data_IF_869282715343
#
_entry.id   IF_869282715343
#
_cell.length_a   1.000
_cell.length_b   1.000
_cell.length_c   1.000
_cell.angle_alpha   90.00
_cell.angle_beta   90.00
_cell.angle_gamma   90.00
#
_symmetry.space_group_name_H-M   'P 1'
#
loop_
_entity.id
_entity.type
_entity.pdbx_description
1 polymer ?
#
# COMPACT_ATOMS: atom_id res chain seq x y z
N UNK A 1 -2.25 -18.80 -13.24
CA UNK A 1 -1.01 -17.97 -13.26
C UNK A 1 -0.38 -18.01 -11.94
N UNK A 2 -1.36 -17.60 -11.15
CA UNK A 2 -1.23 -17.14 -9.73
C UNK A 2 -0.29 -18.06 -8.75
N UNK A 3 -0.87 -20.19 -9.32
CA UNK A 3 0.08 -20.87 -9.02
C UNK A 3 1.38 -20.97 -9.29
N UNK A 4 1.68 -20.52 -10.40
CA UNK A 4 3.09 -20.29 -11.25
C UNK A 4 4.25 -19.51 -9.79
N UNK A 5 3.11 -18.33 -9.76
CA UNK A 5 3.95 -17.27 -9.25
C UNK A 5 4.07 -17.27 -7.70
N UNK A 6 3.22 -18.40 -6.99
CA UNK A 6 3.17 -18.68 -6.19
C UNK A 6 4.60 -19.86 -5.60
N UNK A 7 4.52 -20.75 -7.20
CA UNK A 7 5.97 -21.58 -6.42
C UNK A 7 7.45 -20.10 -6.98
N UNK A 8 7.16 -19.80 -7.65
CA UNK A 8 8.47 -18.68 -7.78
C UNK A 8 8.62 -17.97 -6.61
N UNK A 9 7.28 -17.84 -6.14
CA UNK A 9 8.00 -16.81 -4.78
C UNK A 9 8.13 -17.79 -3.43
N UNK A 10 7.75 -19.20 -3.68
CA UNK A 10 8.59 -20.11 -2.77
C UNK A 10 10.04 -20.04 -3.14
N UNK A 11 10.18 -20.01 -4.81
CA UNK A 11 11.64 -20.26 -4.66
C UNK A 11 12.75 -18.99 -4.51
N UNK A 12 12.08 -17.26 -4.26
CA UNK A 12 12.39 -16.63 -4.25
C UNK A 12 13.12 -16.47 -2.59
N UNK A 13 11.64 -16.69 -1.78
CA UNK A 13 12.04 -17.10 -0.39
C UNK A 13 13.47 -18.08 -0.22
N UNK A 14 13.53 -19.03 -0.76
CA UNK A 14 15.05 -19.91 -0.53
C UNK A 14 16.22 -19.28 -0.98
N UNK A 15 15.79 -18.74 -2.34
CA UNK A 15 17.08 -18.08 -2.22
C UNK A 15 17.59 -16.75 -2.02
N UNK A 16 16.70 -15.95 -1.28
CA UNK A 16 17.24 -15.03 -0.43
C UNK A 16 18.20 -15.40 0.97
N UNK A 17 18.03 -16.56 0.85
CA UNK A 17 18.55 -17.21 2.66
C UNK A 17 20.36 -17.45 1.89
N UNK A 18 20.03 -17.09 0.88
CA UNK A 18 21.74 -18.06 0.13
C UNK A 18 22.78 -17.33 -0.42
N UNK A 19 22.02 -15.79 -1.02
CA UNK A 19 23.11 -14.98 -1.45
C UNK A 19 22.53 -13.45 -1.11
N UNK A 20 23.78 -12.87 -1.56
CA UNK A 20 23.54 -11.28 -0.81
C UNK A 20 23.64 -10.70 -2.40
N UNK A 21 22.51 -11.05 -3.70
CA UNK A 21 22.81 -10.74 -4.89
C UNK A 21 21.38 -9.71 -5.08
N UNK A 22 22.01 -8.65 -6.06
CA UNK A 22 21.61 -7.52 -6.57
C UNK A 22 20.82 -7.67 -7.68
N UNK A 23 19.53 -8.61 -7.85
CA UNK A 23 18.85 -9.71 -8.71
C UNK A 23 17.72 -9.57 -8.23
N UNK A 24 16.72 -9.64 -9.32
CA UNK A 24 15.08 -9.85 -8.88
C UNK A 24 15.75 -10.87 -9.00
N UNK A 25 14.62 -11.89 -8.22
CA UNK A 25 14.63 -13.47 -8.46
C UNK A 25 13.70 -13.78 -10.08
N UNK A 26 12.81 -13.14 -10.51
CA UNK A 26 12.60 -13.19 -11.96
C UNK A 26 13.65 -13.13 -12.93
N UNK A 27 14.89 -12.09 -12.30
CA UNK A 27 16.33 -12.30 -13.39
C UNK A 27 17.01 -13.54 -13.44
N UNK A 28 17.12 -13.89 -11.68
CA UNK A 28 18.01 -14.90 -11.30
C UNK A 28 17.53 -16.08 -11.92
N UNK A 29 15.85 -16.77 -11.78
CA UNK A 29 15.58 -17.68 -12.60
C UNK A 29 15.68 -17.89 -13.87
N UNK A 30 15.45 -16.67 -14.40
CA UNK A 30 15.24 -16.43 -16.10
C UNK A 30 17.00 -16.83 -16.66
N UNK A 31 18.14 -16.17 -15.82
CA UNK A 31 19.57 -16.54 -15.84
C UNK A 31 19.77 -17.95 -15.81
N UNK A 32 18.84 -18.63 -15.12
CA UNK A 32 19.15 -19.95 -14.46
C UNK A 32 18.27 -20.86 -15.29
N UNK A 33 17.93 -20.75 -16.42
CA UNK A 33 16.64 -21.31 -17.30
C UNK A 33 15.69 -22.49 -16.20
N UNK A 34 15.29 -21.39 -15.31
CA UNK A 34 14.59 -22.23 -14.48
C UNK A 34 13.31 -23.05 -15.17
N UNK A 35 12.85 -24.65 -14.75
CA UNK A 35 11.73 -25.41 -15.52
C UNK A 35 10.62 -24.22 -15.09
N UNK A 36 10.92 -23.59 -13.64
CA UNK A 36 9.70 -22.47 -13.34
C UNK A 36 9.10 -21.83 -13.90
N UNK A 37 10.35 -20.93 -15.02
CA UNK A 37 9.60 -19.93 -16.18
C UNK A 37 9.72 -21.01 -17.34
N UNK A 38 10.24 -22.02 -17.73
CA UNK A 38 10.29 -22.21 -18.99
C UNK A 38 9.09 -23.44 -19.66
N UNK A 39 8.91 -24.19 -18.37
CA UNK A 39 7.67 -25.23 -18.60
C UNK A 39 6.44 -25.04 -17.49
N UNK A 40 5.99 -23.96 -17.19
CA UNK A 40 5.40 -23.71 -16.44
C UNK A 40 4.95 -22.25 -16.57
N UNK A 41 5.61 -21.58 -16.54
CA UNK A 41 4.93 -19.59 -16.86
C UNK A 41 4.57 -19.54 -17.83
N UNK A 42 5.72 -19.44 -18.85
CA UNK A 42 5.97 -19.08 -19.93
C UNK A 42 4.97 -20.23 -20.95
N UNK A 43 4.55 -21.33 -20.65
CA UNK A 43 3.31 -21.67 -21.41
C UNK A 43 1.93 -21.57 -21.28
N UNK A 44 2.15 -21.04 -19.99
CA UNK A 44 0.56 -20.17 -19.30
C UNK A 44 0.69 -18.74 -19.87
N UNK A 45 1.56 -18.25 -20.30
CA UNK A 45 1.70 -16.82 -20.88
C UNK A 45 1.15 -17.08 -21.77
N UNK A 46 1.58 -17.55 -22.77
CA UNK A 46 1.17 -18.11 -24.71
C UNK A 46 0.27 -18.60 -24.74
N UNK A 47 -0.73 -19.36 -23.88
CA UNK A 47 -2.18 -19.35 -23.76
C UNK A 47 -2.68 -18.90 -23.56
N UNK A 48 -2.80 -17.73 -22.35
CA UNK A 48 -3.20 -16.52 -22.27
C UNK A 48 -3.46 -15.47 -23.21
N UNK A 49 -2.07 -15.13 -23.75
CA UNK A 49 -1.72 -14.79 -25.41
C UNK A 49 -2.85 -15.06 -26.16
N UNK A 50 -2.68 -16.35 -26.65
CA UNK A 50 -3.65 -17.14 -28.03
C UNK A 50 -5.03 -16.71 -27.54
N UNK A 51 -5.74 -16.73 -26.62
CA UNK A 51 -7.03 -16.64 -25.93
C UNK A 51 -7.31 -15.55 -25.94
N UNK A 52 -6.47 -14.11 -25.59
CA UNK A 52 -6.97 -12.88 -25.75
C UNK A 52 -6.98 -12.60 -24.56
N UNK A 53 -6.87 -13.12 -23.54
CA UNK A 53 -7.16 -13.19 -21.47
C UNK A 53 -6.14 -12.28 -21.30
N UNK A 54 -4.91 -12.31 -21.76
CA UNK A 54 -3.64 -11.48 -21.15
C UNK A 54 -3.52 -10.05 -21.92
N UNK A 55 -3.99 -9.60 -22.74
CA UNK A 55 -4.09 -8.55 -23.17
C UNK A 55 -4.56 -7.18 -22.46
N UNK A 56 -5.79 -7.37 -21.84
CA UNK A 56 -6.16 -6.40 -20.75
C UNK A 56 -5.89 -6.60 -19.44
N UNK A 57 -5.18 -7.47 -19.12
CA UNK A 57 -4.58 -7.78 -17.52
C UNK A 57 -3.14 -6.90 -17.73
N UNK A 58 -2.30 -7.14 -18.88
CA UNK A 58 -0.61 -6.88 -19.12
C UNK A 58 -1.53 -4.80 -19.16
N UNK A 59 -1.94 -4.56 -19.87
CA UNK A 59 -2.32 -3.50 -20.51
C UNK A 59 -2.33 -2.38 -19.14
N UNK A 60 -3.91 -3.03 -18.70
CA UNK A 60 -4.24 -2.15 -17.03
C UNK A 60 -3.15 -2.65 -16.19
N UNK A 61 -2.53 -3.23 -15.81
CA UNK A 61 -1.06 -3.73 -14.97
C UNK A 61 -0.29 -2.71 -15.29
N UNK A 62 0.18 -2.09 -16.24
CA UNK A 62 1.30 -1.19 -17.23
C UNK A 62 0.98 -0.19 -16.20
N UNK A 63 -0.19 0.25 -17.04
CA UNK A 63 -1.09 1.57 -16.82
C UNK A 63 -0.99 2.06 -15.51
N UNK A 64 -1.08 1.38 -14.75
CA UNK A 64 -1.80 1.36 -12.89
C UNK A 64 -0.21 1.40 -12.40
N UNK A 65 0.67 0.86 -12.90
CA UNK A 65 1.94 0.73 -12.74
C UNK A 65 2.57 2.38 -13.16
N UNK A 66 2.82 3.48 -14.08
CA UNK A 66 2.66 4.11 -14.89
C UNK A 66 2.31 5.04 -13.70
N UNK A 67 0.59 5.34 -13.50
CA UNK A 67 0.01 6.46 -12.99
C UNK A 67 0.92 6.45 -11.66
N UNK A 68 0.87 5.51 -10.35
CA UNK A 68 1.47 5.28 -9.32
C UNK A 68 2.51 5.77 -9.14
N UNK A 69 3.78 5.57 -10.21
CA UNK A 69 4.87 6.17 -10.49
C UNK A 69 4.93 7.35 -10.98
N UNK A 70 4.12 7.95 -11.74
CA UNK A 70 3.90 9.57 -11.57
C UNK A 70 3.00 10.32 -10.26
N UNK A 71 2.61 9.92 -9.80
CA UNK A 71 1.40 10.05 -8.98
C UNK A 71 2.82 10.30 -8.13
N UNK A 72 3.82 9.88 -7.50
CA UNK A 72 4.60 9.59 -6.55
C UNK A 72 5.53 10.35 -6.85
N UNK A 73 5.76 10.35 -7.69
CA UNK A 73 6.60 11.59 -8.60
C UNK A 73 6.30 13.43 -8.31
N UNK A 74 4.96 13.22 -8.84
CA UNK A 74 4.62 14.76 -9.04
C UNK A 74 4.32 15.20 -7.54
N UNK A 75 4.05 14.61 -6.50
CA UNK A 75 4.20 14.24 -4.73
C UNK A 75 5.06 14.89 -5.00
N UNK A 76 6.94 14.04 -5.35
CA UNK A 76 7.45 14.65 -4.47
C UNK A 76 8.21 16.16 -5.55
N UNK A 77 7.97 16.00 -6.79
CA UNK A 77 7.86 17.52 -6.93
C UNK A 77 7.61 18.59 -6.17
N UNK A 78 5.68 18.48 -6.16
CA UNK A 78 5.02 19.40 -5.47
C UNK A 78 6.10 19.35 -3.64
N UNK A 79 6.31 19.01 -3.38
CA UNK A 79 6.59 18.91 -2.07
C UNK A 79 8.43 19.23 -2.12
N UNK A 80 9.36 19.21 -3.05
CA UNK A 80 10.49 19.57 -3.56
C UNK A 80 9.91 21.69 -3.98
N UNK A 81 9.09 21.93 -4.57
CA UNK A 81 8.98 22.80 -5.03
C UNK A 81 8.15 23.69 -4.02
N UNK A 82 7.73 23.48 -2.87
CA UNK A 82 7.13 24.08 -1.87
C UNK A 82 8.06 24.57 -0.94
N UNK A 83 9.21 23.74 -0.84
CA UNK A 83 10.55 23.66 -0.29
C UNK A 83 11.79 24.01 -0.83
N UNK A 84 11.55 24.84 -1.86
CA UNK A 84 12.97 25.48 -2.30
C UNK A 84 14.10 24.18 -2.68
N UNK A 85 13.78 23.04 -2.82
CA UNK A 85 14.89 21.87 -2.68
C UNK A 85 14.72 21.73 -4.45
N UNK A 86 16.24 21.38 -5.31
CA UNK A 86 15.61 20.84 -6.29
C UNK A 86 15.60 19.81 -7.03
N UNK A 87 14.59 20.17 -7.73
CA UNK A 87 13.53 18.70 -7.89
C UNK A 87 13.64 18.28 -9.69
N UNK A 88 15.06 18.71 -9.91
CA UNK A 88 15.18 18.45 -11.32
C UNK A 88 15.58 16.87 -12.20
N UNK A 89 15.73 16.17 -10.83
CA UNK A 89 15.68 14.69 -11.07
C UNK A 89 14.55 14.09 -10.68
N UNK A 90 13.30 14.45 -10.57
CA UNK A 90 11.84 13.94 -10.00
C UNK A 90 11.27 14.63 -10.92
N UNK A 91 11.97 15.80 -11.82
CA UNK A 91 11.07 16.01 -13.54
C UNK A 91 11.26 15.79 -14.47
N UNK A 92 12.56 15.47 -14.60
CA UNK A 92 13.37 14.70 -15.52
C UNK A 92 12.88 13.11 -15.62
N UNK A 93 12.68 12.56 -14.40
CA UNK A 93 11.84 11.13 -14.34
C UNK A 93 10.49 11.28 -14.73
N UNK A 94 9.75 12.48 -14.38
CA UNK A 94 7.91 12.40 -15.13
C UNK A 94 8.58 12.64 -16.88
N UNK A 95 9.36 13.63 -17.21
CA UNK A 95 9.12 13.93 -18.72
C UNK A 95 9.87 13.00 -19.34
N UNK A 96 10.49 11.72 -18.97
CA UNK A 96 10.75 10.55 -19.29
C UNK A 96 10.03 9.82 -19.49
N UNK A 97 9.36 9.62 -18.01
CA UNK A 97 7.70 8.89 -18.26
C UNK A 97 6.52 9.38 -18.93
N UNK A 98 6.62 10.64 -19.33
CA UNK A 98 5.55 11.33 -20.13
C UNK A 98 5.80 11.20 -21.79
N UNK A 99 7.26 10.93 -22.13
CA UNK A 99 8.18 10.93 -23.21
C UNK A 99 7.83 9.13 -23.67
N UNK A 100 7.25 8.29 -22.81
CA UNK A 100 7.12 6.81 -22.85
C UNK A 100 6.34 6.55 -23.71
N UNK A 101 5.68 5.56 -25.05
CA UNK A 101 4.85 5.40 -25.70
C UNK A 101 3.32 4.93 -25.13
N UNK A 102 2.15 5.16 -25.58
CA UNK A 102 1.27 4.94 -24.75
C UNK A 102 1.15 3.90 -24.81
N UNK A 103 0.76 2.34 -24.12
CA UNK A 103 0.25 1.04 -23.99
C UNK A 103 -0.53 1.17 -24.28
N UNK A 104 -1.39 0.87 -25.39
CA UNK A 104 -2.85 0.41 -25.39
C UNK A 104 -3.53 -0.51 -25.67
N UNK A 105 -2.40 -1.61 -25.96
CA UNK A 105 -2.61 -3.31 -26.36
C UNK A 105 -1.17 -3.89 -26.10
N UNK A 106 -1.53 -5.11 -26.41
CA UNK A 106 -0.18 -6.07 -26.01
C UNK A 106 0.51 -5.63 -26.94
N UNK A 107 0.65 -5.53 -28.11
CA UNK A 107 1.32 -5.28 -28.99
C UNK A 107 2.22 -4.03 -29.13
N UNK A 108 1.64 -2.93 -28.51
CA UNK A 108 1.92 -1.26 -28.14
C UNK A 108 3.52 -1.50 -26.66
N UNK A 109 2.91 -2.35 -25.86
CA UNK A 109 3.98 -3.08 -24.82
C UNK A 109 5.29 -3.55 -25.08
N UNK A 110 4.71 -4.82 -25.92
CA UNK A 110 6.27 -5.75 -26.72
C UNK A 110 6.78 -4.70 -27.45
N UNK A 111 6.60 -3.68 -28.21
CA UNK A 111 7.24 -3.23 -29.24
C UNK A 111 8.03 -1.48 -28.25
N UNK A 112 7.15 -1.81 -26.81
CA UNK A 112 7.67 -0.92 -25.87
C UNK A 112 9.03 -1.32 -25.46
N UNK A 113 9.12 -2.80 -24.80
CA UNK A 113 10.02 -3.51 -24.39
C UNK A 113 11.14 -3.57 -25.74
N UNK A 114 11.01 -4.18 -26.38
CA UNK A 114 11.54 -3.98 -27.44
C UNK A 114 13.07 -2.82 -28.11
N UNK A 115 11.87 -1.72 -27.51
CA UNK A 115 12.85 -0.37 -27.75
C UNK A 115 13.52 0.09 -26.75
N UNK A 116 12.60 -0.36 -25.23
CA UNK A 116 13.67 0.46 -24.07
C UNK A 116 14.87 0.04 -23.52
N UNK A 117 15.12 -0.98 -24.13
CA UNK A 117 17.32 -1.36 -23.12
C UNK A 117 17.76 -2.47 -24.12
N UNK A 118 18.14 -2.12 -25.26
CA UNK A 118 18.89 -3.24 -26.65
C UNK A 118 20.29 -3.64 -25.38
N UNK A 119 20.58 -2.57 -24.27
CA UNK A 119 21.50 -3.13 -23.37
C UNK A 119 21.47 -4.22 -22.38
N UNK A 120 19.63 -3.84 -21.70
CA UNK A 120 19.70 -4.77 -20.98
C UNK A 120 19.04 -6.45 -21.53
N UNK A 121 19.24 -6.44 -22.45
CA UNK A 121 19.03 -8.01 -23.35
C UNK A 121 20.78 -7.90 -23.48
N UNK A 122 21.34 -7.27 -23.64
CA UNK A 122 22.80 -7.45 -23.99
C UNK A 122 23.25 -8.48 -22.66
N UNK A 123 22.88 -7.69 -21.67
CA UNK A 123 23.48 -7.79 -19.82
C UNK A 123 22.75 -9.12 -19.55
N UNK A 124 21.18 -9.03 -19.70
CA UNK A 124 20.90 -10.48 -19.40
C UNK A 124 21.53 -12.15 -20.41
N UNK A 125 22.02 -11.67 -21.44
CA UNK A 125 22.54 -12.81 -22.31
C UNK A 125 23.79 -13.10 -22.09
N UNK A 126 25.06 -11.76 -21.54
CA UNK A 126 26.00 -12.28 -20.81
C UNK A 126 25.99 -12.73 -19.78
N UNK A 127 25.08 -12.85 -19.22
CA UNK A 127 24.60 -13.36 -17.40
C UNK A 127 24.83 -14.86 -18.11
N UNK A 128 23.45 -15.19 -18.78
CA UNK A 128 23.39 -16.49 -18.94
C UNK A 128 24.29 -17.31 -19.77
N UNK A 129 25.20 -16.21 -20.26
CA UNK A 129 26.45 -16.97 -21.38
C UNK A 129 27.25 -17.37 -20.31
N UNK A 130 27.45 -16.49 -18.65
CA UNK A 130 28.43 -16.86 -17.82
C UNK A 130 28.38 -17.82 -17.39
N UNK A 131 26.37 -18.17 -17.02
CA UNK A 131 26.05 -19.65 -16.29
C UNK A 131 26.71 -21.01 -17.33
N UNK A 132 25.94 -20.66 -18.48
CA UNK A 132 26.10 -21.97 -19.13
C UNK A 132 27.04 -21.41 -20.47
N UNK A 133 28.27 -21.81 -20.58
CA UNK A 133 29.06 -21.63 -21.90
C UNK A 133 28.75 -22.38 -23.31
N UNK A 134 28.19 -23.05 -22.91
CA UNK A 134 27.69 -24.16 -23.99
C UNK A 134 26.89 -23.61 -25.21
N UNK A 135 25.56 -23.02 -24.18
CA UNK A 135 24.59 -22.64 -24.55
C UNK A 135 24.45 -21.45 -25.24
N UNK A 136 23.12 -21.15 -26.86
CA UNK A 136 23.54 -19.75 -26.87
C UNK A 136 22.41 -19.12 -25.62
N UNK A 137 23.25 -18.06 -25.61
CA UNK A 137 22.47 -17.19 -24.84
C UNK A 137 21.65 -16.23 -25.29
N UNK A 138 21.89 -15.52 -26.34
CA UNK A 138 21.62 -14.54 -27.42
C UNK A 138 20.34 -14.68 -27.82
N UNK A 139 20.17 -16.53 -28.38
CA UNK A 139 19.22 -17.03 -28.61
C UNK A 139 18.10 -17.06 -27.97
N UNK A 140 18.78 -17.61 -26.87
CA UNK A 140 17.52 -17.79 -25.66
C UNK A 140 16.85 -16.45 -24.90
N UNK A 141 17.40 -15.24 -24.75
CA UNK A 141 17.01 -13.80 -24.51
C UNK A 141 16.52 -13.32 -25.67
N UNK A 142 16.87 -13.57 -26.51
CA UNK A 142 15.64 -12.93 -28.02
C UNK A 142 14.57 -13.82 -27.82
N UNK A 143 14.54 -14.95 -27.60
CA UNK A 143 13.06 -16.07 -27.89
C UNK A 143 12.43 -15.86 -26.71
N UNK A 144 12.70 -15.52 -25.58
CA UNK A 144 12.06 -15.27 -24.18
C UNK A 144 11.74 -14.32 -23.65
N UNK A 145 12.36 -13.47 -24.19
CA UNK A 145 12.44 -11.56 -23.57
C UNK A 145 11.10 -11.18 -23.33
N UNK A 146 10.24 -11.38 -24.33
CA UNK A 146 8.28 -10.80 -24.28
C UNK A 146 8.04 -11.60 -23.07
N UNK A 147 8.07 -13.04 -22.83
CA UNK A 147 7.59 -13.70 -21.81
C UNK A 147 8.35 -13.26 -20.44
N UNK A 148 9.35 -12.86 -20.48
CA UNK A 148 9.92 -12.47 -19.46
C UNK A 148 9.62 -11.11 -18.87
N UNK A 149 9.59 -10.13 -19.95
CA UNK A 149 8.98 -8.91 -19.17
C UNK A 149 7.21 -9.06 -19.14
N UNK A 150 6.56 -9.49 -19.71
CA UNK A 150 5.18 -9.42 -19.22
C UNK A 150 5.34 -10.31 -18.11
N UNK A 151 5.85 -11.70 -17.90
CA UNK A 151 6.05 -12.08 -16.70
C UNK A 151 6.62 -11.74 -15.28
N UNK A 152 7.28 -10.63 -15.61
CA UNK A 152 8.21 -9.89 -14.67
C UNK A 152 7.15 -9.10 -13.87
N UNK A 153 6.51 -8.42 -15.07
CA UNK A 153 5.24 -7.14 -14.76
C UNK A 153 4.08 -7.99 -13.80
N UNK A 154 3.74 -8.93 -14.26
CA UNK A 154 2.67 -9.50 -13.68
C UNK A 154 2.99 -10.42 -12.40
N UNK A 155 3.98 -10.71 -12.11
CA UNK A 155 5.40 -11.16 -10.66
C UNK A 155 4.76 -10.36 -9.79
N UNK A 156 5.22 -9.00 -10.29
CA UNK A 156 5.15 -7.78 -9.32
C UNK A 156 4.35 -7.67 -9.10
N UNK A 157 3.00 -7.34 -9.45
CA UNK A 157 1.44 -6.99 -9.44
C UNK A 157 0.83 -8.52 -8.31
N UNK A 158 1.09 -9.80 -8.53
CA UNK A 158 1.45 -10.65 -8.05
C UNK A 158 1.68 -10.67 -6.40
N UNK A 159 2.88 -9.92 -6.51
CA UNK A 159 3.46 -9.48 -5.18
C UNK A 159 2.87 -8.85 -4.19
N UNK A 160 2.29 -7.75 -5.15
CA UNK A 160 1.80 -6.60 -4.55
C UNK A 160 0.08 -7.11 -3.33
N UNK A 161 -0.55 -7.61 -4.53
CA UNK A 161 -1.88 -8.46 -4.31
C UNK A 161 -1.65 -9.48 -3.15
N UNK A 162 -0.41 -10.33 -2.93
CA UNK A 162 0.00 -11.25 -1.92
C UNK A 162 0.58 -10.30 -0.52
N UNK A 163 0.91 -9.68 -0.38
CA UNK A 163 1.65 -8.96 0.47
C UNK A 163 0.56 -8.22 1.65
N UNK A 164 -0.80 -7.65 0.44
CA UNK A 164 -2.14 -7.34 0.91
C UNK A 164 -2.73 -8.93 2.22
N UNK A 165 -2.52 -9.94 1.42
CA UNK A 165 -3.05 -10.81 1.89
C UNK A 165 -2.28 -11.63 3.19
N UNK A 166 -0.96 -11.70 2.81
CA UNK A 166 -0.19 -11.96 4.09
C UNK A 166 -0.69 -11.31 4.93
N UNK A 167 -0.93 -9.44 5.62
CA UNK A 167 -0.94 -8.92 6.39
C UNK A 167 -2.28 -10.01 7.40
N UNK A 168 -3.25 -10.90 7.23
CA UNK A 168 -4.02 -11.35 7.89
C UNK A 168 -3.42 -12.68 8.18
N UNK A 169 -2.31 -13.24 7.94
CA UNK A 169 -1.57 -14.49 8.62
C UNK A 169 -0.56 -14.52 9.61
N UNK A 170 -0.46 -13.50 10.62
CA UNK A 170 -0.12 -12.82 11.65
C UNK A 170 1.50 -12.02 11.12
N UNK A 171 0.79 -10.68 10.42
CA UNK A 171 2.12 -9.99 10.69
C UNK A 171 3.09 -9.37 11.96
N UNK A 172 4.47 -10.04 11.70
CA UNK A 172 5.48 -10.38 12.40
C UNK A 172 5.60 -10.66 13.86
N UNK A 173 4.13 -10.65 13.96
CA UNK A 173 3.61 -10.88 15.51
C UNK A 173 4.29 -11.69 16.32
N UNK A 174 4.51 -13.17 15.38
CA UNK A 174 5.31 -14.60 16.17
C UNK A 174 6.77 -14.01 16.34
N UNK A 175 7.69 -13.11 15.61
CA UNK A 175 8.77 -12.52 15.67
C UNK A 175 9.10 -11.65 16.39
N UNK A 176 7.94 -10.45 16.78
CA UNK A 176 8.10 -9.42 17.91
C UNK A 176 8.13 -10.40 19.11
N UNK A 177 6.82 -11.25 19.47
CA UNK A 177 6.97 -12.02 20.66
C UNK A 177 8.01 -12.96 20.88
N UNK A 178 8.64 -13.53 20.21
CA UNK A 178 10.09 -14.07 20.05
C UNK A 178 11.16 -13.29 20.37
N UNK A 179 11.30 -11.62 20.08
CA UNK A 179 11.99 -10.68 20.49
C UNK A 179 12.04 -10.30 21.84
N UNK A 180 10.62 -10.39 22.49
CA UNK A 180 10.62 -9.78 23.45
C UNK A 180 10.83 -11.45 24.91
N UNK A 181 10.22 -12.44 24.31
CA UNK A 181 10.64 -13.71 25.10
C UNK A 181 12.20 -13.96 24.94
N UNK A 182 12.59 -13.63 24.16
CA UNK A 182 14.06 -13.36 24.67
C UNK A 182 15.12 -12.74 25.53
N UNK A 183 14.19 -11.87 25.77
CA UNK A 183 14.49 -10.76 26.72
C UNK A 183 13.91 -10.89 28.28
N UNK A 184 13.10 -12.07 28.28
CA UNK A 184 12.50 -12.77 29.43
C UNK A 184 10.72 -11.85 29.78
N UNK A 185 10.13 -11.39 28.83
CA UNK A 185 8.67 -10.44 29.01
C UNK A 185 8.06 -11.59 27.88
N UNK A 186 7.19 -12.15 28.77
CA UNK A 186 5.78 -12.17 27.91
C UNK A 186 5.03 -11.26 27.46
N UNK A 187 4.96 -10.69 25.94
CA UNK A 187 4.34 -9.63 25.59
C UNK A 187 3.15 -10.13 25.36
N UNK A 188 2.21 -11.22 25.53
CA UNK A 188 0.77 -11.77 25.56
C UNK A 188 0.12 -11.38 27.14
N UNK A 189 1.22 -11.84 28.17
CA UNK A 189 1.09 -11.87 29.10
C UNK A 189 0.79 -9.77 29.87
N UNK A 190 1.55 -8.57 29.37
CA UNK A 190 1.72 -7.92 29.67
C UNK A 190 1.52 -6.67 28.87
N UNK A 191 0.97 -6.84 27.62
CA UNK A 191 0.23 -6.29 26.60
C UNK A 191 -1.05 -7.00 26.37
N UNK A 192 -2.29 -5.91 26.79
CA UNK A 192 -3.16 -7.09 26.38
C UNK A 192 -3.92 -6.23 24.74
N UNK A 193 -3.76 -5.15 24.51
CA UNK A 193 -3.72 -4.92 22.77
C UNK A 193 -3.12 -6.36 21.99
N UNK A 194 -1.88 -6.55 22.63
CA UNK A 194 -0.92 -7.65 21.93
C UNK A 194 -1.42 -8.78 22.00
N UNK A 195 -1.88 -9.38 23.08
CA UNK A 195 -3.14 -10.58 23.57
C UNK A 195 -4.26 -10.63 22.46
N UNK A 196 -4.71 -9.71 22.31
CA UNK A 196 -6.42 -9.90 21.70
C UNK A 196 -5.95 -9.25 20.49
N UNK A 197 -5.05 -8.69 19.84
CA UNK A 197 -5.42 -7.84 18.21
C UNK A 197 -3.82 -7.92 17.81
N UNK A 198 -3.01 -8.59 18.30
CA UNK A 198 -1.31 -8.54 18.06
C UNK A 198 -1.02 -7.07 17.32
N UNK A 199 -1.14 -6.29 18.29
CA UNK A 199 -1.42 -4.97 18.16
C UNK A 199 0.02 -4.74 19.41
N UNK A 200 0.95 -3.27 19.44
CA UNK A 200 2.01 -3.76 20.35
C UNK A 200 1.57 -2.00 20.88
N UNK A 201 1.44 -1.95 22.40
CA UNK A 201 0.41 -0.93 22.99
C UNK A 201 1.76 0.35 23.27
N UNK A 202 1.94 1.74 22.89
CA UNK A 202 2.56 2.81 23.06
C UNK A 202 3.36 2.89 24.13
N UNK A 203 3.92 2.40 24.59
CA UNK A 203 3.87 2.68 25.99
C UNK A 203 5.59 3.14 26.52
N UNK A 204 6.26 3.31 27.72
CA UNK A 204 7.59 3.14 28.02
C UNK A 204 8.11 2.19 28.20
N UNK A 205 9.18 1.38 27.42
CA UNK A 205 9.89 2.36 27.19
C UNK A 205 10.07 2.67 24.88
N UNK A 206 8.78 2.56 24.61
CA UNK A 206 8.21 3.14 23.61
C UNK A 206 8.24 4.43 23.35
N UNK A 207 8.72 5.37 21.92
CA UNK A 207 8.54 6.47 21.37
C UNK A 207 8.19 5.91 19.84
N UNK A 208 7.39 7.26 19.57
CA UNK A 208 6.85 6.98 18.37
C UNK A 208 8.87 7.50 17.39
N UNK A 209 9.10 7.46 16.39
CA UNK A 209 10.13 7.39 15.68
C UNK A 209 9.51 7.75 14.02
N UNK A 210 9.33 9.38 13.74
CA UNK A 210 8.64 9.47 12.40
C UNK A 210 9.84 9.66 11.42
N UNK A 211 10.94 9.86 11.24
CA UNK A 211 11.85 10.34 10.32
C UNK A 211 11.95 10.00 8.99
N UNK A 212 12.48 10.73 8.06
CA UNK A 212 12.15 10.35 6.26
C UNK A 212 12.76 8.83 6.40
N UNK A 213 13.77 8.40 6.98
CA UNK A 213 14.00 6.91 6.56
C UNK A 213 13.59 5.84 7.47
N UNK A 214 12.71 6.21 8.69
CA UNK A 214 12.35 5.29 9.12
C UNK A 214 10.72 5.98 10.02
N UNK A 215 9.80 4.83 9.81
CA UNK A 215 8.29 5.18 10.25
C UNK A 215 7.89 4.08 11.18
N UNK A 216 7.96 4.51 12.58
CA UNK A 216 7.91 3.15 13.64
C UNK A 216 8.16 3.94 14.77
N UNK A 217 8.31 2.39 15.76
CA UNK A 217 9.01 3.07 17.04
C UNK A 217 10.16 2.99 17.35
N UNK A 218 10.59 3.49 18.32
CA UNK A 218 11.94 2.95 19.22
C UNK A 218 11.49 2.42 20.36
N UNK A 219 12.18 1.51 20.52
CA UNK A 219 12.58 0.80 22.09
C UNK A 219 14.11 1.34 22.86
N UNK A 220 13.49 2.51 23.73
CA UNK A 220 14.48 2.96 24.14
C UNK A 220 16.01 2.56 24.81
N UNK A 221 15.62 1.48 25.07
CA UNK A 221 16.05 0.73 26.01
C UNK A 221 16.95 -1.09 25.29
N UNK A 222 16.64 -0.99 24.49
CA UNK A 222 16.79 -1.97 23.12
C UNK A 222 17.79 -1.76 22.36
N UNK A 223 17.90 -0.64 22.26
CA UNK A 223 18.21 0.10 20.51
C UNK A 223 17.38 -0.18 19.66
N UNK A 224 15.91 -0.95 19.74
CA UNK A 224 15.51 -2.06 18.48
C UNK A 224 14.29 -0.93 17.81
N UNK A 225 14.31 -0.64 16.65
CA UNK A 225 13.52 -0.12 16.15
C UNK A 225 11.94 -1.03 15.08
N UNK A 226 10.95 -0.75 15.72
CA UNK A 226 10.18 -1.23 15.15
C UNK A 226 9.49 -0.65 13.87
N UNK A 227 9.20 -1.17 12.78
CA UNK A 227 8.31 -0.56 11.94
C UNK A 227 7.08 -0.27 11.98
N UNK A 228 6.28 0.06 11.10
CA UNK A 228 4.67 0.24 11.18
C UNK A 228 3.87 1.03 9.91
N UNK A 229 3.06 0.12 9.45
CA UNK A 229 2.15 0.77 8.05
C UNK A 229 1.34 1.64 8.11
N UNK A 230 1.46 2.73 9.22
CA UNK A 230 0.50 4.24 9.56
C UNK A 230 1.50 4.67 8.79
N UNK A 231 0.85 5.56 8.09
CA UNK A 231 1.27 6.55 7.03
C UNK A 231 1.90 7.53 7.32
N UNK A 232 3.38 8.30 7.14
CA UNK A 232 3.77 9.23 7.83
C UNK A 232 2.79 10.90 8.41
N UNK A 233 2.05 10.81 7.64
CA UNK A 233 1.08 12.13 8.34
C UNK A 233 0.56 11.55 9.33
N UNK A 234 -0.04 10.69 9.28
CA UNK A 234 -1.22 10.17 10.46
C UNK A 234 -0.17 9.76 11.62
N UNK A 235 1.11 9.46 11.10
CA UNK A 235 2.00 9.15 12.54
C UNK A 235 2.29 10.30 12.89
N UNK A 236 2.58 11.40 12.45
CA UNK A 236 3.01 12.32 12.82
C UNK A 236 1.72 13.39 13.68
N UNK A 237 0.61 13.30 13.35
CA UNK A 237 -0.72 14.05 14.07
C UNK A 237 -0.76 13.12 15.25
N UNK A 238 -0.62 11.76 15.81
CA UNK A 238 -0.21 10.94 16.36
C UNK A 238 0.80 11.06 17.40
N UNK A 239 1.94 11.19 16.93
CA UNK A 239 2.94 12.23 17.93
C UNK A 239 2.25 13.38 18.53
N UNK A 240 1.92 14.43 17.88
CA UNK A 240 1.94 15.67 17.95
C UNK A 240 0.91 15.66 19.21
N UNK A 241 -0.23 14.77 18.88
CA UNK A 241 -1.45 15.09 20.12
C UNK A 241 -1.24 13.98 21.12
N UNK A 242 -0.11 13.11 21.20
CA UNK A 242 0.21 12.75 22.32
C UNK A 242 1.04 13.55 23.60
N UNK A 243 1.45 14.38 22.75
CA UNK A 243 2.63 15.38 24.06
C UNK A 243 1.49 16.19 24.36
N UNK A 244 0.38 16.74 23.87
CA UNK A 244 -0.50 17.49 24.15
C UNK A 244 -1.53 16.52 25.28
N UNK A 245 -1.37 15.47 25.80
CA UNK A 245 -2.24 14.12 26.15
C UNK A 245 -3.91 13.66 25.77
N UNK A 246 -3.95 14.45 23.99
CA UNK A 246 -4.83 14.02 23.69
C UNK A 246 -5.34 12.79 23.22
N UNK A 247 -4.62 11.95 22.91
CA UNK A 247 -3.99 10.54 22.37
C UNK A 247 -3.17 9.63 23.48
N UNK A 248 -4.08 8.95 24.92
CA UNK A 248 -3.49 8.22 26.30
C UNK A 248 -3.27 7.48 25.70
N UNK A 249 -4.00 6.69 24.86
CA UNK A 249 -3.82 5.39 24.83
C UNK A 249 -3.36 5.07 22.85
N UNK A 250 -2.59 3.78 22.01
CA UNK A 250 -2.61 3.81 21.31
C UNK A 250 -1.81 2.56 20.81
N UNK A 251 -2.10 1.99 20.08
CA UNK A 251 -1.30 0.19 19.77
C UNK A 251 -1.30 0.22 18.30
N UNK A 252 -0.43 -0.16 18.08
CA UNK A 252 0.12 -0.33 16.50
C UNK A 252 0.53 -1.57 15.97
N UNK A 253 0.29 -2.17 14.49
CA UNK A 253 0.47 -3.16 14.28
C UNK A 253 2.07 -3.18 13.85
N UNK A 254 3.06 -3.89 14.41
CA UNK A 254 4.71 -4.00 13.59
C UNK A 254 4.69 -4.79 12.51
N UNK A 255 5.62 -4.17 11.60
CA UNK A 255 5.75 -5.00 10.66
C UNK A 255 7.02 -5.65 10.19
N UNK A 256 8.24 -5.20 11.16
CA UNK A 256 9.73 -5.31 11.06
C UNK A 256 10.19 -4.53 12.41
N UNK A 257 11.33 -5.24 12.69
CA UNK A 257 12.95 -5.15 13.61
C UNK A 257 14.07 -4.54 12.62
N UNK A 258 14.21 -3.61 13.44
CA UNK A 258 15.93 -3.06 12.80
C UNK A 258 16.36 -2.77 14.20
N UNK A 259 18.00 -3.04 13.53
CA UNK A 259 18.92 -2.82 14.76
C UNK A 259 19.49 -1.27 14.82
N UNK A 260 19.13 -0.40 13.74
CA UNK A 260 19.01 1.06 13.21
C UNK A 260 18.70 1.43 11.93
N UNK A 261 18.53 2.88 12.12
CA UNK A 261 17.93 3.69 11.04
C UNK A 261 18.73 4.53 10.03
N UNK A 262 18.70 4.33 8.99
CA UNK A 262 19.42 5.18 8.49
C UNK A 262 19.06 6.59 8.41
N UNK A 263 20.33 7.43 8.13
CA UNK A 263 19.72 8.89 8.56
C UNK A 263 19.49 9.76 7.22
N UNK A 264 18.47 10.64 7.04
CA UNK A 264 18.57 11.76 5.58
C UNK A 264 17.35 12.75 6.22
N UNK A 265 17.97 14.45 5.78
CA UNK A 265 17.26 15.04 6.30
C UNK A 265 15.48 15.46 6.54
N UNK A 266 14.81 16.33 6.83
CA UNK A 266 13.38 16.68 6.74
C UNK A 266 13.17 17.97 6.52
N UNK A 267 11.50 18.31 6.14
CA UNK A 267 10.97 19.29 6.51
C UNK A 267 9.60 18.96 5.56
N UNK A 268 8.42 19.41 6.31
CA UNK A 268 6.84 19.38 5.76
C UNK A 268 5.86 21.08 6.09
N UNK A 269 4.69 21.15 5.34
CA UNK A 269 3.88 22.09 5.38
C UNK A 269 2.94 22.13 4.50
N UNK A 270 1.30 22.76 4.88
CA UNK A 270 0.07 22.91 4.16
C UNK A 270 -0.48 23.86 4.71
N UNK A 271 -1.76 24.60 3.99
CA UNK A 271 -2.84 25.82 4.47
C UNK A 271 -4.00 25.60 3.94
N UNK A 272 -5.45 26.32 4.52
CA UNK A 272 -6.29 25.90 5.02
C UNK A 272 -7.79 25.92 4.12
N UNK A 273 -8.67 25.46 3.91
CA UNK A 273 -10.19 25.37 3.70
C UNK A 273 -11.11 25.13 5.39
N UNK A 274 -12.07 25.39 4.77
CA UNK A 274 -13.72 25.37 5.82
C UNK A 274 -14.61 24.66 5.27
N UNK A 275 -15.17 23.96 6.71
CA UNK A 275 -16.20 23.30 6.62
C UNK A 275 -17.73 24.27 7.50
N UNK A 276 -18.83 23.92 6.80
CA UNK A 276 -20.37 23.98 6.91
C UNK A 276 -20.94 23.17 6.53
N UNK A 277 -21.75 22.63 7.45
CA UNK A 277 -22.94 21.48 6.24
C UNK A 277 -22.15 20.02 6.69
N UNK A 278 -22.06 19.48 7.89
CA UNK A 278 -22.05 17.58 8.05
C UNK A 278 -23.70 17.12 8.20
N UNK A 279 -24.70 17.10 7.41
CA UNK A 279 -25.74 16.46 8.11
C UNK A 279 -25.95 15.59 6.48
N UNK A 280 -25.20 14.51 7.01
CA UNK A 280 -25.65 13.24 5.71
C UNK A 280 -26.74 12.44 6.12
N UNK A 281 -27.10 11.47 5.15
CA UNK A 281 -27.82 10.87 5.83
C UNK A 281 -27.23 9.13 6.40
N UNK A 282 -27.93 8.25 6.96
CA UNK A 282 -27.85 7.08 8.22
C UNK A 282 -26.79 6.42 7.07
N UNK A 283 -26.92 6.13 5.78
CA UNK A 283 -25.79 5.70 5.25
C UNK A 283 -25.91 5.67 3.40
N UNK A 284 -24.36 6.63 2.96
CA UNK A 284 -24.14 7.53 2.30
C UNK A 284 -23.15 6.79 1.55
N UNK A 285 -23.51 6.89 -0.14
CA UNK A 285 -22.79 5.58 -1.24
C UNK A 285 -22.60 7.19 -1.90
N UNK A 286 -20.45 7.78 -2.32
CA UNK A 286 -20.53 7.97 -3.43
C UNK A 286 -19.88 7.26 -4.35
N UNK A 287 -20.13 7.32 -5.49
CA UNK A 287 -19.07 6.81 -6.45
C UNK A 287 -18.48 7.83 -7.66
N UNK A 288 -17.70 7.44 -8.63
CA UNK A 288 -16.70 8.01 -9.09
C UNK A 288 -17.20 8.03 -10.41
N UNK A 289 -17.55 9.27 -10.86
CA UNK A 289 -18.25 9.39 -12.00
C UNK A 289 -17.89 8.78 -13.71
N UNK A 290 -15.95 8.66 -13.37
CA UNK A 290 -15.73 7.55 -13.97
C UNK A 290 -15.63 6.05 -14.39
N UNK A 291 -15.93 5.97 -13.11
CA UNK A 291 -15.73 4.56 -12.54
C UNK A 291 -17.02 3.88 -11.36
N UNK A 292 -18.23 3.67 -11.72
CA UNK A 292 -18.76 3.48 -11.04
C UNK A 292 -19.24 2.35 -10.15
N UNK A 293 -18.28 1.63 -10.37
CA UNK A 293 -17.10 0.55 -9.28
C UNK A 293 -16.72 1.04 -8.17
N UNK A 294 -15.98 2.36 -8.40
CA UNK A 294 -15.30 3.04 -7.16
C UNK A 294 -16.33 3.61 -6.45
N UNK A 295 -16.49 3.01 -5.50
CA UNK A 295 -17.19 3.49 -4.36
C UNK A 295 -16.70 3.99 -2.75
N UNK A 296 -17.25 5.20 -2.10
CA UNK A 296 -16.96 5.62 -0.52
C UNK A 296 -18.39 5.37 -0.11
N UNK A 297 -18.68 4.29 0.66
CA UNK A 297 -19.85 3.79 1.95
C UNK A 297 -19.42 4.70 3.16
N UNK A 298 -19.98 5.56 3.50
CA UNK A 298 -20.18 6.41 4.73
C UNK A 298 -21.31 5.69 5.33
N UNK A 299 -21.30 5.17 6.74
CA UNK A 299 -22.09 4.61 7.70
C UNK A 299 -22.27 5.66 8.29
N UNK A 300 -23.28 6.44 8.88
CA UNK A 300 -23.39 6.75 10.65
C UNK A 300 -24.41 6.32 11.44
N UNK A 301 -23.93 5.77 12.55
CA UNK A 301 -25.09 5.30 13.52
C UNK A 301 -24.87 6.04 14.60
N UNK A 302 -26.47 6.16 15.60
CA UNK A 302 -26.38 6.87 16.48
C UNK A 302 -26.31 6.57 17.71
N UNK A 303 -26.39 5.22 18.08
CA UNK A 303 -26.54 4.29 18.89
C UNK A 303 -25.87 2.61 18.99
N UNK A 304 -24.39 2.97 19.34
CA UNK A 304 -23.93 4.58 20.03
C UNK A 304 -23.74 5.50 18.49
N UNK A 305 -22.93 6.90 18.87
CA UNK A 305 -22.70 7.23 18.04
C UNK A 305 -21.33 7.16 17.33
N UNK A 306 -20.93 6.64 16.11
CA UNK A 306 -20.08 5.78 15.22
C UNK A 306 -20.45 6.79 13.68
N UNK A 307 -19.47 6.59 13.22
CA UNK A 307 -19.17 6.68 11.25
C UNK A 307 -18.01 5.55 11.22
N UNK A 308 -18.32 5.17 9.85
CA UNK A 308 -17.74 4.34 9.22
C UNK A 308 -17.38 4.82 7.74
N UNK A 309 -16.30 4.48 7.31
CA UNK A 309 -16.17 4.96 5.79
C UNK A 309 -15.36 3.80 5.63
N UNK A 310 -15.86 2.97 4.30
CA UNK A 310 -15.46 1.51 3.65
C UNK A 310 -15.53 2.35 2.22
N UNK A 311 -13.99 2.10 1.65
CA UNK A 311 -13.28 2.36 0.54
C UNK A 311 -13.87 0.80 -0.34
N UNK A 312 -14.74 0.56 -1.72
CA UNK A 312 -14.75 -0.01 -2.73
C UNK A 312 -13.61 0.29 -3.75
N UNK A 313 -13.01 -0.26 -4.32
CA UNK A 313 -12.31 0.28 -5.60
C UNK A 313 -12.74 -1.22 -6.39
N UNK A 314 -13.02 -0.51 -7.91
CA UNK A 314 -13.28 -1.14 -9.42
C UNK A 314 -12.02 -2.13 -8.91
N UNK A 315 -10.52 -2.13 -9.14
CA UNK A 315 -9.83 -3.23 -9.00
C UNK A 315 -8.85 -3.23 -7.16
N UNK A 316 -10.21 -3.90 -6.56
CA UNK A 316 -9.15 -4.49 -5.30
C UNK A 316 -8.09 -5.16 -5.21
N UNK A 317 -7.37 -5.22 -4.31
CA UNK A 317 -6.08 -6.46 -3.96
C UNK A 317 -6.89 -7.42 -4.52
N UNK A 318 -7.36 -8.88 -5.06
CA UNK A 318 -7.86 -9.76 -5.48
C UNK A 318 -6.46 -10.71 -5.84
N UNK A 319 -6.72 -11.87 -4.68
CA UNK A 319 -5.93 -13.28 -4.65
C UNK A 319 -6.96 -14.36 -4.69
N UNK A 320 -7.08 -15.57 -5.30
CA UNK A 320 -7.32 -16.78 -4.34
C UNK A 320 -8.61 -16.94 -4.06
N UNK A 321 -9.32 -15.68 -5.03
CA UNK A 321 -10.64 -15.59 -4.74
C UNK A 321 -11.23 -15.14 -3.17
N UNK A 322 -9.97 -14.11 -2.62
CA UNK A 322 -10.45 -13.08 -1.45
C UNK A 322 -10.19 -11.87 -2.08
N UNK A 323 -10.88 -10.95 -1.80
CA UNK A 323 -10.73 -9.15 -1.84
C UNK A 323 -10.68 -8.40 -0.44
N UNK A 324 -9.88 -7.79 -1.03
CA UNK A 324 -9.27 -7.37 0.48
C UNK A 324 -10.21 -5.58 0.28
N UNK A 325 -10.95 -5.02 1.30
CA UNK A 325 -11.02 -3.90 1.35
C UNK A 325 -10.63 -2.75 2.46
N UNK A 326 -10.93 -1.64 2.70
CA UNK A 326 -10.21 -1.03 3.62
C UNK A 326 -11.18 0.04 4.46
N UNK A 327 -10.95 -0.13 5.53
CA UNK A 327 -11.89 0.96 6.85
C UNK A 327 -11.41 1.60 7.27
N UNK A 328 -12.33 2.75 7.60
CA UNK A 328 -11.69 3.75 9.34
C UNK A 328 -13.25 3.50 10.18
N UNK A 329 -13.14 3.39 10.91
CA UNK A 329 -14.03 3.45 11.54
C UNK A 329 -13.78 4.55 13.02
N UNK A 330 -15.12 5.11 13.63
CA UNK A 330 -14.63 5.87 14.89
C UNK A 330 -15.66 6.31 15.30
N UNK A 331 -15.65 6.16 16.84
CA UNK A 331 -16.70 6.85 18.00
C UNK A 331 -16.74 8.18 18.20
N UNK A 332 -17.78 8.61 18.61
CA UNK A 332 -17.67 10.23 18.85
C UNK A 332 -18.65 10.68 19.93
N UNK A 333 -18.68 11.89 20.44
CA UNK A 333 -19.66 11.95 21.38
C UNK A 333 -19.67 13.28 21.91
N UNK A 334 -20.90 14.33 22.05
CA UNK A 334 -21.01 16.16 22.25
C UNK A 334 -22.04 15.70 21.58
N UNK A 335 -22.31 17.49 21.82
CA UNK A 335 -23.18 18.14 21.03
C UNK A 335 -22.92 18.61 19.93
N UNK A 336 -23.86 18.93 18.90
CA UNK A 336 -23.32 19.12 17.22
C UNK A 336 -22.38 20.25 17.44
N UNK A 337 -21.19 20.01 16.35
CA UNK A 337 -20.36 21.14 16.62
C UNK A 337 -19.40 21.36 17.40
N UNK A 338 -19.42 20.38 18.48
CA UNK A 338 -18.62 20.26 19.91
C UNK A 338 -18.59 18.56 20.24
N UNK A 339 -18.35 18.01 18.90
CA UNK A 339 -18.25 16.47 18.70
C UNK A 339 -16.59 15.98 19.27
N UNK A 340 -16.33 14.76 20.11
CA UNK A 340 -15.34 14.63 20.26
C UNK A 340 -14.90 13.10 19.74
N UNK A 341 -14.09 12.59 19.04
CA UNK A 341 -13.81 11.33 18.64
C UNK A 341 -13.12 10.47 20.12
N UNK A 342 -13.60 10.09 20.36
CA UNK A 342 -12.92 9.14 21.68
C UNK A 342 -12.47 7.50 21.12
N UNK A 343 -13.17 7.14 19.99
CA UNK A 343 -12.09 5.76 20.02
C UNK A 343 -12.25 5.98 17.97
N UNK A 344 -10.86 5.22 16.93
CA UNK A 344 -10.34 5.45 15.69
C UNK A 344 -9.65 4.17 15.90
N UNK A 345 -10.39 3.47 14.86
CA UNK A 345 -9.56 2.49 14.14
C UNK A 345 -9.29 1.77 12.82
N UNK A 346 -8.48 2.02 11.86
CA UNK A 346 -7.86 1.64 10.81
C UNK A 346 -7.80 -0.08 10.44
N UNK A 347 -8.55 -0.42 9.46
CA UNK A 347 -9.12 -1.97 9.38
C UNK A 347 -8.60 -2.03 7.97
N UNK A 348 -8.01 -3.12 7.35
CA UNK A 348 -8.24 -3.93 6.24
C UNK A 348 -9.18 -5.00 6.41
N UNK A 349 -10.43 -5.44 5.51
CA UNK A 349 -11.44 -6.17 5.75
C UNK A 349 -11.01 -7.43 4.22
N UNK A 350 -10.88 -8.26 4.61
CA UNK A 350 -11.39 -9.75 4.10
C UNK A 350 -12.57 -9.63 3.71
N UNK A 351 -12.79 -10.18 1.97
CA UNK A 351 -13.81 -10.80 1.68
C UNK A 351 -13.81 -11.87 0.95
N UNK A 352 -14.68 -13.17 1.00
CA UNK A 352 -14.91 -13.53 -0.51
C UNK A 352 -15.11 -13.50 -1.86
N UNK A 353 -15.25 -13.39 -2.82
CA UNK A 353 -15.48 -13.20 -3.76
C UNK A 353 -17.26 -13.13 -3.99
N UNK A 354 -18.06 -13.88 -3.14
CA UNK A 354 -19.42 -13.61 -3.33
C UNK A 354 -19.63 -13.03 -2.32
N UNK A 355 -19.27 -12.69 -1.08
CA UNK A 355 -19.27 -11.76 -0.32
C UNK A 355 -19.16 -10.54 -0.52
N UNK A 356 -17.99 -9.88 -0.91
CA UNK A 356 -17.47 -8.57 -1.84
C UNK A 356 -18.68 -8.35 -3.23
N UNK A 357 -19.72 -9.11 -3.68
CA UNK A 357 -20.42 -8.75 -4.75
C UNK A 357 -21.30 -8.79 -4.14
N UNK A 358 -22.17 -9.27 -2.76
CA UNK A 358 -23.00 -8.74 -1.71
C UNK A 358 -22.76 -7.29 -0.91
N UNK A 359 -21.64 -6.86 -0.45
CA UNK A 359 -21.22 -5.98 -0.07
C UNK A 359 -21.00 -4.79 -0.92
N UNK A 360 -20.91 -4.85 -2.16
CA UNK A 360 -21.22 -3.84 -3.20
C UNK A 360 -22.73 -3.54 -3.20
N UNK A 361 -23.65 -3.48 -3.48
CA UNK A 361 -25.01 -3.35 -2.93
C UNK A 361 -25.46 -3.51 -1.66
N UNK A 362 -24.89 -3.97 -0.93
CA UNK A 362 -25.71 -4.18 0.97
C UNK A 362 -24.28 -3.83 1.70
N UNK A 363 -24.32 -2.73 2.80
CA UNK A 363 -23.23 -2.15 3.56
C UNK A 363 -23.74 -2.62 4.95
N UNK A 364 -24.33 -3.96 5.05
CA UNK A 364 -24.00 -4.68 6.31
C UNK A 364 -23.35 -5.98 6.18
N UNK A 365 -22.77 -6.48 4.86
CA UNK A 365 -22.39 -7.59 4.83
C UNK A 365 -20.77 -7.41 5.16
N UNK A 366 -20.71 -8.68 5.83
CA UNK A 366 -19.27 -8.57 6.85
C UNK A 366 -18.51 -9.52 6.15
N UNK A 367 -16.92 -9.14 5.94
CA UNK A 367 -16.25 -9.60 5.81
C UNK A 367 -15.69 -10.79 6.63
N UNK A 368 -14.74 -11.82 5.81
CA UNK A 368 -14.16 -13.16 6.55
C UNK A 368 -13.34 -12.74 7.84
N UNK A 369 -12.33 -12.09 7.47
CA UNK A 369 -11.34 -11.54 8.75
C UNK A 369 -10.94 -10.00 8.55
N UNK A 370 -10.25 -9.62 9.10
CA UNK A 370 -10.09 -8.11 9.61
C UNK A 370 -8.79 -7.95 10.23
N UNK A 371 -7.62 -7.10 9.89
CA UNK A 371 -6.62 -6.48 10.20
C UNK A 371 -6.51 -5.20 10.61
N UNK A 372 -5.73 -5.05 11.85
CA UNK A 372 -5.63 -3.56 12.21
C UNK A 372 -4.62 -3.16 12.15
N UNK A 373 -4.48 -1.67 11.17
CA UNK A 373 -3.16 -1.26 11.40
C UNK A 373 -2.85 -0.49 12.57
N UNK A 374 -3.71 0.22 13.30
CA UNK A 374 -3.42 1.18 14.46
C UNK A 374 -4.96 1.16 14.81
N UNK A 375 -4.78 1.46 16.49
CA UNK A 375 -6.15 1.45 17.06
C UNK A 375 -5.67 2.79 17.94
N UNK A 376 -6.91 3.75 18.10
CA UNK A 376 -6.89 4.71 19.60
C UNK A 376 -7.78 4.49 19.96
N UNK A 377 -7.70 4.18 21.68
CA UNK A 377 -9.04 4.44 22.53
C UNK A 377 -8.83 5.16 23.17
N UNK A 378 -9.30 5.79 24.13
CA UNK A 378 -9.86 7.15 25.23
C UNK A 378 -9.52 8.21 24.14
N UNK A 379 -9.70 8.62 22.91
CA UNK A 379 -8.61 9.64 22.67
C UNK A 379 -10.35 11.02 23.30
N UNK A 380 -9.05 12.37 22.93
CA UNK A 380 -10.32 13.81 22.72
C UNK A 380 -9.75 14.10 22.59
N UNK A 381 -10.23 14.03 20.59
CA UNK A 381 -10.00 15.04 19.24
C UNK A 381 -11.20 15.11 18.94
N UNK A 382 -11.37 16.62 18.84
CA UNK A 382 -12.30 17.08 18.33
C UNK A 382 -12.57 16.80 16.83
N UNK A 383 -13.86 16.46 16.24
CA UNK A 383 -13.86 16.52 14.89
C UNK A 383 -13.74 17.33 14.14
N UNK A 384 -13.73 18.59 14.44
CA UNK A 384 -12.97 19.54 13.77
C UNK A 384 -11.21 19.62 14.25
N UNK A 385 -10.61 19.39 14.32
CA UNK A 385 -9.24 19.17 14.73
C UNK A 385 -8.54 18.97 13.56
N UNK A 386 -7.78 20.47 13.41
CA UNK A 386 -6.78 20.35 12.68
C UNK A 386 -5.25 20.31 12.69
N UNK A 387 -4.43 19.55 11.84
CA UNK A 387 -2.99 19.98 11.85
C UNK A 387 -2.96 20.13 10.28
N UNK A 388 -2.06 21.36 10.25
CA UNK A 388 -1.40 22.28 8.77
C UNK A 388 -2.91 22.10 8.07
N UNK A 389 -3.78 23.19 9.26
CA UNK A 389 -5.16 23.29 8.35
C UNK A 389 -5.36 21.81 7.38
N UNK A 390 -5.12 20.97 7.83
CA UNK A 390 -6.47 20.16 7.31
C UNK A 390 -7.25 19.21 8.71
N UNK A 391 -7.95 18.92 8.23
CA UNK A 391 -8.95 17.89 9.36
C UNK A 391 -7.99 16.63 9.76
N UNK A 392 -8.25 16.40 10.59
CA UNK A 392 -7.11 15.00 11.08
C UNK A 392 -7.96 13.97 10.36
N UNK A 393 -9.56 13.88 10.17
CA UNK A 393 -9.82 13.00 9.69
C UNK A 393 -9.58 12.77 8.43
N UNK A 394 -9.79 13.89 7.85
CA UNK A 394 -9.35 14.24 6.52
C UNK A 394 -7.77 13.46 6.34
N UNK A 395 -7.05 13.57 6.44
CA UNK A 395 -5.58 13.15 6.71
C UNK A 395 -5.52 11.86 6.62
N UNK A 396 -6.38 11.13 7.97
CA UNK A 396 -6.96 9.53 7.90
C UNK A 396 -7.35 9.19 6.49
N UNK A 397 -7.94 9.33 5.99
CA UNK A 397 -8.63 8.85 4.54
C UNK A 397 -7.65 9.03 3.63
N UNK A 398 -7.25 10.03 3.42
CA UNK A 398 -6.51 10.26 2.31
C UNK A 398 -5.15 10.15 2.48
N UNK A 399 -4.43 9.33 3.52
CA UNK A 399 -3.50 8.68 3.19
C UNK A 399 -3.58 7.15 3.18
N UNK A 400 -4.74 6.81 3.90
CA UNK A 400 -5.03 5.13 3.52
C UNK A 400 -5.70 5.12 2.30
N UNK A 401 -7.05 6.04 1.70
CA UNK A 401 -7.62 5.09 0.93
C UNK A 401 -7.26 5.78 -0.45
N UNK A 402 -7.66 4.87 -1.79
CA UNK A 402 -6.67 5.02 -3.10
C UNK A 402 -8.05 6.44 -3.70
N UNK A 403 -8.92 6.21 -3.62
CA UNK A 403 -10.19 7.22 -4.62
C UNK A 403 -9.72 8.54 -4.14
N UNK A 404 -8.72 9.32 -4.12
CA UNK A 404 -8.91 10.31 -3.79
C UNK A 404 -9.82 11.60 -4.06
N UNK A 405 -10.75 11.42 -5.19
CA UNK A 405 -11.60 12.52 -5.43
C UNK A 405 -12.52 12.29 -4.62
N UNK A 406 -13.51 11.17 -4.25
CA UNK A 406 -14.66 10.63 -4.02
C UNK A 406 -14.21 11.43 -2.19
N UNK A 407 -12.93 11.01 -1.59
CA UNK A 407 -12.43 12.00 -0.21
C UNK A 407 -12.80 13.18 -0.28
N UNK A 408 -12.33 14.50 -1.60
CA UNK A 408 -11.94 15.81 -1.66
C UNK A 408 -13.67 15.88 -1.82
N UNK A 409 -14.35 15.22 -2.52
CA UNK A 409 -15.63 15.76 -2.72
C UNK A 409 -16.45 15.81 -1.75
N UNK A 410 -16.44 14.11 -0.77
CA UNK A 410 -16.73 14.18 0.46
C UNK A 410 -16.90 15.12 1.87
N UNK A 411 -15.41 16.00 1.46
CA UNK A 411 -15.00 17.08 2.68
C UNK A 411 -15.22 18.54 1.81
N UNK A 412 -15.81 18.42 0.67
CA UNK A 412 -16.19 19.42 -0.26
C UNK A 412 -14.72 20.26 -1.04
N UNK A 413 -13.90 19.38 -0.64
CA UNK A 413 -12.70 20.13 -1.81
C UNK A 413 -12.54 19.68 -3.22
N UNK A 414 -12.91 20.61 -3.90
CA UNK A 414 -13.03 20.22 -5.17
C UNK A 414 -12.08 20.97 -6.43
N UNK A 415 -11.15 20.46 -7.33
CA UNK A 415 -9.84 20.81 -8.29
C UNK A 415 -10.71 21.86 -8.45
N UNK A 416 -10.64 23.33 -8.05
CA UNK A 416 -11.05 24.15 -8.95
C UNK A 416 -9.51 24.41 -10.26
N UNK A 417 -9.93 23.50 -10.92
CA UNK A 417 -8.73 23.19 -12.29
C UNK A 417 -9.64 23.27 -13.16
N UNK A 418 -10.34 24.49 -13.63
CA UNK A 418 -10.95 24.42 -15.19
C UNK A 418 -10.93 26.14 -15.18
N UNK A 419 -10.42 26.75 -15.85
CA UNK A 419 -10.97 28.03 -17.09
C UNK A 419 -11.12 29.37 -16.75
N UNK A 420 -9.89 29.96 -15.87
CA UNK A 420 -10.28 31.51 -16.25
C UNK A 420 -9.72 31.89 -18.16
N UNK A 421 -10.13 32.25 -18.59
CA UNK A 421 -10.30 32.70 -20.18
C UNK A 421 -9.94 31.96 -21.05
#
# INVERSE_FOLDING_TARGET
MDTCFSDIRNADLQHRMDESGTLSIFDALFVARSPLLLNALFPKLEAARADGTLENRVVSTYQRQLQRELRLLQAAVRDAEASDRDCRIEKAKIDALLRRPAVDSLSAFETMCDGLWPGVRELRAQRCQQREPDKDAEAYVNEHSQMFEIGALLYEEYLGRRGMLDRFHAPFAGELAAIYEGRGVDLAAVDQQFDKYKLLSLSKPLRIVNELAFQGLAHEDWGLYFGTEVPRPVLSALESMRDDSRVPSIAFAISAALDAIPSFEELEFGKPFHLADLQAPSVSKFYGDNCYDDALWIKVEQNPPSMTFEELCAEMPALDGQVVTQVVHLQFAGAAGQEVIYHLDHEYILYSDADHARRRQDASVKGSAKYKTFKIDGAHIPMDFQIDGRYFLYLVLDAFFENKALIREYFGVVDTASGAN
#
